data_IF_611106202938
#
_entry.id   IF_611106202938
#
_cell.length_a   1.000
_cell.length_b   1.000
_cell.length_c   1.000
_cell.angle_alpha   90.00
_cell.angle_beta   90.00
_cell.angle_gamma   90.00
#
_symmetry.space_group_name_H-M   'P 1'
#
loop_
_entity.id
_entity.type
_entity.pdbx_description
1 polymer ?
#
# COMPACT_ATOMS: atom_id res chain seq x y z
N UNK A 1 -4.75 -7.91 11.34
CA UNK A 1 -4.64 -6.55 10.89
C UNK A 1 -3.43 -6.73 9.28
N UNK A 2 -4.32 -6.82 8.41
CA UNK A 2 -4.31 -7.11 6.46
C UNK A 2 -3.93 -5.99 6.71
N UNK A 3 -2.84 -6.39 5.83
CA UNK A 3 -1.69 -4.79 5.11
C UNK A 3 -1.69 -5.22 3.61
N UNK A 4 -2.31 -4.91 2.59
CA UNK A 4 -1.19 -4.96 1.44
C UNK A 4 -0.76 -4.01 0.52
N UNK A 5 0.33 -4.10 -0.02
CA UNK A 5 0.88 -2.84 -0.60
C UNK A 5 1.06 -3.66 -2.35
N UNK A 6 0.29 -2.99 -3.27
CA UNK A 6 0.41 -2.76 -4.49
C UNK A 6 1.47 -1.95 -5.35
N UNK A 7 2.67 -2.65 -5.79
CA UNK A 7 3.71 -1.99 -6.12
C UNK A 7 4.07 -2.62 -7.25
N UNK A 8 5.13 -1.58 -8.10
CA UNK A 8 6.01 -1.91 -9.34
C UNK A 8 6.93 -2.35 -8.81
N UNK A 9 8.07 -2.68 -10.14
CA UNK A 9 9.29 -3.05 -9.72
C UNK A 9 10.12 -1.04 -9.47
N UNK A 10 9.76 -0.14 -10.59
CA UNK A 10 10.24 0.59 -10.50
C UNK A 10 9.75 2.22 -9.75
N UNK A 11 8.92 1.16 -8.69
CA UNK A 11 8.16 2.96 -8.13
C UNK A 11 8.98 3.04 -6.90
N UNK A 12 9.58 4.77 -6.47
CA UNK A 12 10.38 4.17 -5.26
C UNK A 12 9.06 4.71 -4.44
N UNK A 13 8.05 5.23 -4.30
CA UNK A 13 7.56 5.57 -2.62
C UNK A 13 7.14 4.16 -2.35
N UNK A 14 6.96 2.95 -3.68
CA UNK A 14 6.65 1.51 -2.85
C UNK A 14 7.90 1.30 -1.91
N UNK A 15 9.28 1.48 -1.87
CA UNK A 15 10.14 1.48 -1.58
C UNK A 15 10.10 1.85 0.16
N UNK A 16 9.18 3.38 -0.07
CA UNK A 16 9.39 4.31 1.03
C UNK A 16 8.65 3.55 2.21
N UNK A 17 7.60 2.82 1.55
CA UNK A 17 5.96 2.65 2.17
C UNK A 17 6.08 1.00 3.24
N UNK A 18 6.83 0.08 2.03
CA UNK A 18 7.79 -1.17 3.03
C UNK A 18 8.75 -0.72 3.78
N UNK A 19 9.79 0.07 3.90
CA UNK A 19 10.33 0.49 4.57
C UNK A 19 9.37 1.24 6.14
N UNK A 20 8.94 1.87 5.70
CA UNK A 20 7.84 2.42 6.79
C UNK A 20 7.60 1.30 7.50
N UNK A 21 6.42 0.26 6.86
CA UNK A 21 5.87 -0.92 7.64
C UNK A 21 7.11 -1.76 8.51
N UNK A 22 8.41 -1.99 8.11
CA UNK A 22 9.52 -2.73 8.89
C UNK A 22 9.63 -1.97 9.85
N UNK A 23 9.90 -0.70 9.70
CA UNK A 23 10.41 0.03 10.85
C UNK A 23 8.94 -0.15 11.67
N UNK A 24 8.49 -0.21 11.43
CA UNK A 24 7.47 -0.21 12.32
C UNK A 24 6.69 -2.09 12.86
N UNK A 25 7.56 -2.57 12.53
CA UNK A 25 7.48 -3.84 13.04
C UNK A 25 6.11 -4.55 12.41
N UNK A 26 5.32 -3.83 11.34
CA UNK A 26 4.46 -4.37 10.70
C UNK A 26 4.33 -5.35 9.82
N UNK A 27 3.45 -6.64 9.31
CA UNK A 27 3.69 -7.15 8.25
C UNK A 27 2.30 -7.36 7.59
N UNK A 28 3.53 -7.29 6.04
CA UNK A 28 2.49 -6.91 4.84
C UNK A 28 2.63 -7.76 3.65
N UNK A 29 1.83 -7.46 2.91
CA UNK A 29 2.26 -8.40 1.80
C UNK A 29 2.31 -7.62 0.52
N UNK A 30 2.67 -7.94 -0.31
CA UNK A 30 3.43 -6.85 -1.40
C UNK A 30 2.68 -7.59 -2.56
N UNK A 31 2.44 -6.84 -3.42
CA UNK A 31 1.73 -8.01 -4.90
C UNK A 31 1.88 -6.87 -5.48
N UNK A 32 2.72 -7.39 -6.27
CA UNK A 32 3.74 -6.88 -7.81
C UNK A 32 2.93 -7.28 -9.20
N UNK A 33 1.79 -5.44 -9.30
CA UNK A 33 1.27 -5.58 -10.35
C UNK A 33 1.60 -5.23 -11.88
N UNK A 34 3.04 -5.25 -12.02
CA UNK A 34 3.75 -5.37 -13.08
C UNK A 34 3.50 -6.52 -14.03
N UNK A 35 3.53 -7.75 -13.21
CA UNK A 35 3.11 -8.87 -14.06
C UNK A 35 1.89 -9.85 -13.35
N UNK A 36 0.95 -8.96 -12.78
CA UNK A 36 -0.06 -9.35 -12.56
C UNK A 36 -1.31 -8.95 -12.45
N UNK A 37 -2.05 -9.42 -14.25
CA UNK A 37 -3.13 -8.70 -14.25
C UNK A 37 -4.21 -8.24 -13.93
N UNK A 38 -4.32 -9.44 -12.97
CA UNK A 38 -5.47 -9.47 -12.13
C UNK A 38 -5.17 -8.89 -10.33
N UNK A 39 -4.43 -8.93 -10.20
CA UNK A 39 -4.11 -7.68 -9.39
C UNK A 39 -3.91 -6.69 -9.73
N UNK A 40 -3.77 -5.84 -10.84
CA UNK A 40 -3.83 -4.79 -11.14
C UNK A 40 -5.09 -4.21 -11.69
N UNK A 41 -6.32 -5.00 -11.80
CA UNK A 41 -7.36 -5.19 -11.86
C UNK A 41 -8.06 -4.63 -11.12
N UNK A 42 -7.85 -5.77 -10.05
CA UNK A 42 -8.18 -5.45 -8.61
C UNK A 42 -8.24 -4.04 -7.61
N UNK A 43 -6.49 -3.76 -8.31
CA UNK A 43 -6.04 -2.41 -7.43
C UNK A 43 -6.83 -1.10 -8.26
N UNK A 44 -7.04 -1.62 -9.18
CA UNK A 44 -7.70 -0.15 -9.95
C UNK A 44 -9.59 -0.16 -9.50
N UNK A 45 -9.38 -1.27 -9.46
CA UNK A 45 -11.20 -1.25 -8.93
C UNK A 45 -11.18 -0.54 -7.66
N UNK A 46 -10.48 -1.14 -6.82
CA UNK A 46 -10.39 -0.74 -5.31
C UNK A 46 -9.73 0.71 -5.28
N UNK A 47 -9.04 1.51 -5.95
CA UNK A 47 -8.97 2.89 -5.51
C UNK A 47 -9.03 3.64 -6.71
N UNK A 48 -9.69 3.57 -7.99
CA UNK A 48 -10.21 3.88 -8.91
C UNK A 48 -9.20 4.77 -9.88
N UNK A 49 -7.80 4.36 -9.23
CA UNK A 49 -6.68 4.91 -10.47
C UNK A 49 -5.54 3.42 -10.26
N UNK A 50 -4.41 3.70 -11.51
CA UNK A 50 -3.77 2.85 -12.19
C UNK A 50 -2.45 3.03 -11.25
N UNK A 51 -1.78 4.66 -10.89
CA UNK A 51 -0.58 4.63 -10.19
C UNK A 51 -0.39 3.75 -8.78
N UNK A 52 0.60 3.86 -8.60
CA UNK A 52 1.48 2.84 -7.04
C UNK A 52 1.91 3.88 -6.58
N UNK A 53 1.85 3.65 -5.11
CA UNK A 53 1.65 2.47 -4.84
C UNK A 53 0.64 2.85 -4.04
N UNK A 54 -0.48 1.72 -3.85
CA UNK A 54 -1.96 1.54 -3.53
C UNK A 54 -1.49 0.62 -2.28
N UNK A 55 -2.39 0.58 -0.94
CA UNK A 55 -2.60 0.37 0.20
C UNK A 55 -3.52 -0.02 0.63
N UNK A 56 -3.37 -1.35 1.03
CA UNK A 56 -4.88 -1.49 1.31
C UNK A 56 -4.44 -2.23 2.95
N UNK A 57 -5.38 -1.19 3.88
CA UNK A 57 -5.38 -1.68 4.93
C UNK A 57 -6.66 -1.89 5.77
N UNK A 58 -6.85 -3.54 5.92
CA UNK A 58 -8.31 -4.01 6.30
C UNK A 58 -9.40 -3.25 5.75
N UNK A 59 -9.48 -3.18 4.36
CA UNK A 59 -10.19 -2.61 3.55
C UNK A 59 -10.01 -1.39 3.08
N UNK A 60 -9.27 -0.78 4.06
CA UNK A 60 -9.64 1.06 3.81
C UNK A 60 -8.16 1.27 2.73
N UNK A 61 -8.52 1.56 1.70
CA UNK A 61 -7.51 2.06 1.08
C UNK A 61 -6.82 3.10 0.59
N UNK A 62 -5.46 3.55 0.45
CA UNK A 62 -4.84 4.67 0.70
C UNK A 62 -3.96 4.60 -0.72
N UNK A 63 -4.36 5.97 -1.64
CA UNK A 63 -3.28 5.86 -2.63
C UNK A 63 -2.02 6.69 -2.42
N UNK A 64 -1.14 6.27 -2.75
CA UNK A 64 0.30 6.67 -2.68
C UNK A 64 0.36 6.53 -1.24
N UNK A 65 2.37 6.83 -1.27
CA UNK A 65 2.43 6.87 0.44
C UNK A 65 2.11 8.05 0.97
N UNK A 66 1.00 7.87 1.69
CA UNK A 66 0.07 8.87 2.34
C UNK A 66 0.45 8.72 3.81
N UNK A 67 1.67 9.20 4.48
CA UNK A 67 2.22 8.87 6.08
C UNK A 67 1.05 9.13 6.98
N UNK A 68 0.02 10.30 6.78
CA UNK A 68 -0.46 10.82 7.94
C UNK A 68 -2.33 9.86 7.60
N UNK A 69 -2.39 9.31 6.33
CA UNK A 69 -3.41 8.78 5.92
C UNK A 69 -3.24 7.08 6.83
N UNK A 70 -2.17 6.80 6.67
CA UNK A 70 -1.53 5.08 6.63
C UNK A 70 -1.77 5.06 8.43
N UNK A 71 -1.13 6.35 9.07
CA UNK A 71 -1.31 5.98 10.41
C UNK A 71 -2.27 6.25 10.74
N UNK A 72 -3.59 6.50 10.65
CA UNK A 72 -5.00 6.81 10.34
C UNK A 72 -5.66 5.59 10.75
N UNK A 73 -5.36 4.64 8.93
CA UNK A 73 -5.81 3.44 8.86
C UNK A 73 -4.97 2.44 9.97
N UNK A 74 -3.97 2.71 10.35
CA UNK A 74 -3.07 1.66 11.40
C UNK A 74 -3.95 2.06 12.85
N UNK A 75 -4.04 2.98 13.07
CA UNK A 75 -4.77 3.46 14.22
C UNK A 75 -3.79 3.98 15.46
N UNK A 76 -2.37 4.44 14.64
CA UNK A 76 -1.14 4.51 15.11
C UNK A 76 -1.39 5.92 16.09
N UNK A 77 -0.72 5.58 16.87
CA UNK A 77 -0.77 7.98 18.12
C UNK A 77 0.17 8.52 16.97
N UNK A 78 -0.28 9.62 16.63
CA UNK A 78 0.45 10.40 15.83
C UNK A 78 0.76 11.66 17.31
N UNK A 79 2.12 11.65 16.63
CA UNK A 79 2.69 12.52 17.72
C UNK A 79 3.86 13.81 17.22
#
# INVERSE_FOLDING_TARGET
MKIKIYTTESCPYCGMAKDFFKKNNLKYQEIDVSDDTKAAAEMIEKSGQSGVPVIDIDGKIIVGFDVPEIKKALKMKSK
#
